data_IF_843926429607
#
_entry.id   IF_843926429607
#
_cell.length_a   1.000
_cell.length_b   1.000
_cell.length_c   1.000
_cell.angle_alpha   90.00
_cell.angle_beta   90.00
_cell.angle_gamma   90.00
#
_symmetry.space_group_name_H-M   'P 1'
#
loop_
_entity.id
_entity.type
_entity.pdbx_description
1 polymer ?
#
# COMPACT_ATOMS: atom_id res chain seq x y z
N UNK A 1 21.76 -1.72 -1.13
CA UNK A 1 20.39 -0.56 -1.77
C UNK A 1 19.95 -0.26 -2.94
N UNK A 2 18.57 -0.29 -3.87
CA UNK A 2 18.10 0.32 -4.88
C UNK A 2 17.46 1.54 -4.57
N UNK A 3 17.55 2.49 -5.60
CA UNK A 3 16.22 3.50 -4.98
C UNK A 3 14.83 3.32 -6.32
N UNK A 4 13.65 3.46 -5.00
CA UNK A 4 12.35 2.94 -5.58
C UNK A 4 11.56 4.72 -5.65
N UNK A 5 10.76 3.82 -7.00
CA UNK A 5 9.92 5.88 -6.87
C UNK A 5 8.76 4.68 -6.86
N UNK A 6 8.07 5.44 -5.30
CA UNK A 6 6.79 4.87 -4.77
C UNK A 6 5.73 6.26 -4.63
N UNK A 7 4.45 5.67 -5.10
CA UNK A 7 3.34 7.01 -5.25
C UNK A 7 2.10 5.89 -4.71
N UNK A 8 1.60 6.61 -4.04
CA UNK A 8 0.28 6.28 -3.52
C UNK A 8 -0.78 5.75 -4.96
N UNK A 9 -1.58 4.62 -4.96
CA UNK A 9 -2.55 4.32 -5.68
C UNK A 9 -3.94 5.02 -5.89
N UNK A 10 -4.05 5.77 -6.31
CA UNK A 10 -4.79 7.37 -6.99
C UNK A 10 -6.30 6.61 -7.38
N UNK A 11 -6.15 5.44 -8.30
CA UNK A 11 -7.19 4.70 -9.27
C UNK A 11 -8.88 4.62 -8.55
N UNK A 12 -8.78 4.54 -7.42
CA UNK A 12 -10.04 4.74 -6.21
C UNK A 12 -10.69 6.10 -6.12
N UNK A 13 -9.85 7.12 -6.64
CA UNK A 13 -10.38 8.72 -6.46
C UNK A 13 -11.12 9.27 -5.11
N UNK A 14 -10.21 9.35 -4.16
CA UNK A 14 -10.57 9.66 -2.50
C UNK A 14 -10.46 10.87 -2.43
N UNK A 15 -10.00 11.80 -3.73
CA UNK A 15 -10.05 13.28 -3.43
C UNK A 15 -8.55 13.83 -3.49
N UNK A 16 -7.59 12.92 -2.67
CA UNK A 16 -6.42 12.84 -2.11
C UNK A 16 -5.58 14.03 -3.21
N UNK A 17 -4.66 14.51 -2.79
CA UNK A 17 -3.26 15.22 -3.58
C UNK A 17 -2.40 13.82 -4.02
N UNK A 18 -1.98 13.06 -5.03
CA UNK A 18 -1.05 12.21 -5.52
C UNK A 18 0.42 12.64 -4.67
N UNK A 19 1.23 11.54 -3.36
CA UNK A 19 1.76 11.53 -2.76
C UNK A 19 3.09 10.67 -3.39
N UNK A 20 3.43 11.05 -3.84
CA UNK A 20 4.99 9.82 -3.89
C UNK A 20 6.54 10.65 -3.64
N UNK A 21 7.60 9.35 -2.97
CA UNK A 21 8.77 9.65 -2.66
C UNK A 21 9.79 9.14 -3.88
N UNK A 22 11.12 9.20 -3.39
CA UNK A 22 11.95 7.99 -3.98
C UNK A 22 12.40 7.37 -2.49
N UNK A 23 12.62 6.00 -2.36
CA UNK A 23 12.81 5.08 -1.48
C UNK A 23 13.67 4.11 -1.85
N UNK A 24 14.64 4.33 -0.43
CA UNK A 24 16.08 3.43 -0.69
C UNK A 24 15.86 2.26 0.12
N UNK A 25 15.63 1.09 -0.38
CA UNK A 25 15.86 0.13 0.26
C UNK A 25 16.08 -1.40 -0.93
N UNK A 26 15.71 -2.63 0.05
CA UNK A 26 16.47 -3.48 -1.01
C UNK A 26 15.90 -4.59 -1.50
N UNK A 27 14.20 -4.50 -1.63
CA UNK A 27 13.34 -4.21 -2.11
C UNK A 27 12.36 -3.91 -2.30
N UNK A 28 11.40 -4.13 -3.32
CA UNK A 28 9.99 -3.50 -3.90
C UNK A 28 9.16 -3.12 -2.41
N UNK A 29 8.91 -4.53 -1.90
CA UNK A 29 8.41 -4.54 -0.55
C UNK A 29 8.42 -3.64 0.69
N UNK A 30 9.86 -3.53 1.09
CA UNK A 30 10.86 -2.55 1.91
C UNK A 30 10.41 -1.27 1.52
N UNK A 31 10.66 -0.99 0.45
CA UNK A 31 10.19 0.61 -0.40
C UNK A 31 8.79 0.82 0.28
N UNK A 32 7.89 -0.13 -0.42
CA UNK A 32 6.74 0.23 0.09
C UNK A 32 6.24 0.21 1.47
N UNK A 33 6.74 -0.70 2.42
CA UNK A 33 6.29 -0.38 4.21
C UNK A 33 7.50 0.98 4.49
N UNK A 34 8.61 1.20 3.95
CA UNK A 34 9.01 2.75 4.60
C UNK A 34 8.30 4.16 4.07
N UNK A 35 7.34 4.00 2.91
CA UNK A 35 6.48 4.79 2.45
C UNK A 35 5.35 4.97 3.22
N UNK A 36 4.70 4.04 3.64
CA UNK A 36 3.45 3.88 4.68
C UNK A 36 4.32 4.35 5.89
N UNK A 37 4.86 3.81 6.31
CA UNK A 37 5.84 4.41 8.18
C UNK A 37 6.17 6.04 7.77
N UNK A 38 6.63 6.55 6.70
CA UNK A 38 7.00 7.91 6.71
C UNK A 38 5.61 8.71 7.06
N UNK A 39 4.20 7.87 6.57
CA UNK A 39 3.36 9.00 6.43
C UNK A 39 2.06 8.31 7.27
N UNK A 40 2.28 7.18 8.09
CA UNK A 40 1.62 6.32 8.59
C UNK A 40 0.25 7.56 9.82
N UNK A 41 0.44 8.39 9.96
CA UNK A 41 0.14 9.52 10.86
C UNK A 41 -1.28 10.20 9.96
N UNK A 42 -0.50 11.12 8.72
CA UNK A 42 -1.29 11.56 7.92
C UNK A 42 -2.39 10.50 7.26
N UNK A 43 -2.32 9.31 7.13
CA UNK A 43 -3.21 8.22 6.61
C UNK A 43 -4.12 8.10 7.80
N UNK A 44 -3.75 7.94 9.15
CA UNK A 44 -4.95 7.34 10.10
C UNK A 44 -5.45 8.66 10.08
N UNK A 45 -5.33 9.86 10.08
CA UNK A 45 -5.76 10.82 9.98
C UNK A 45 -6.73 10.95 9.14
N UNK A 46 -6.68 10.59 8.25
CA UNK A 46 -7.25 11.31 7.04
C UNK A 46 -8.71 9.56 6.46
N UNK A 47 -8.03 8.27 7.52
CA UNK A 47 -8.83 7.28 6.88
C UNK A 47 -8.35 6.04 8.16
N UNK A 48 -9.48 5.89 9.69
CA UNK A 48 -9.20 5.87 10.45
C UNK A 48 -9.77 4.63 9.91
N UNK A 49 -10.14 3.82 9.24
CA UNK A 49 -11.16 2.89 9.66
C UNK A 49 -10.70 2.03 8.08
N UNK A 50 -9.62 2.35 7.03
CA UNK A 50 -8.64 2.07 6.32
C UNK A 50 -7.47 0.33 7.06
N UNK A 51 -7.96 -0.98 6.74
CA UNK A 51 -6.36 -1.55 7.53
C UNK A 51 -5.49 -1.72 6.45
N UNK A 52 -5.78 -1.28 4.96
CA UNK A 52 -4.92 -1.52 3.80
C UNK A 52 -4.63 -0.31 3.22
N UNK A 53 -2.97 -0.10 2.44
CA UNK A 53 -2.99 0.78 1.71
C UNK A 53 -2.23 -0.23 0.22
N UNK A 54 -2.80 0.59 -0.71
CA UNK A 54 -2.39 0.25 -2.43
C UNK A 54 -1.70 1.24 -2.34
N UNK A 55 -0.01 0.85 -2.85
CA UNK A 55 1.08 2.48 -3.14
C UNK A 55 1.58 1.38 -5.15
N UNK A 56 1.76 1.94 -5.78
CA UNK A 56 2.78 1.93 -6.59
C UNK A 56 4.00 1.82 -6.42
N UNK A 57 4.35 0.94 -6.63
CA UNK A 57 6.13 1.06 -6.59
C UNK A 57 6.75 1.18 -8.19
N UNK A 58 7.45 1.66 -8.50
CA UNK A 58 8.53 2.00 -9.74
C UNK A 58 10.22 1.62 -9.43
N UNK A 59 10.70 0.13 -9.81
CA UNK A 59 11.96 -0.04 -9.62
C UNK A 59 12.55 0.72 -10.24
N UNK A 60 14.00 0.96 -10.43
CA UNK A 60 15.12 1.36 -11.20
C UNK A 60 15.17 0.99 -12.49
N UNK A 61 14.36 -0.21 -12.98
CA UNK A 61 14.67 -0.86 -14.45
C UNK A 61 13.35 0.06 -15.08
N UNK A 62 12.39 1.20 -14.46
CA UNK A 62 10.78 1.51 -14.47
C UNK A 62 10.01 0.28 -14.79
N UNK A 63 10.12 -0.72 -14.14
CA UNK A 63 8.75 -1.69 -14.04
C UNK A 63 8.27 -1.01 -12.80
N UNK A 64 6.87 -1.22 -13.14
CA UNK A 64 5.67 -1.00 -12.31
C UNK A 64 5.15 -1.81 -11.33
N UNK A 65 4.60 -1.89 -10.18
CA UNK A 65 4.14 -3.10 -9.13
C UNK A 65 3.12 -2.44 -8.28
N UNK A 66 1.81 -3.24 -8.48
CA UNK A 66 0.94 -2.56 -7.44
C UNK A 66 1.47 -3.21 -6.03
N UNK A 67 1.49 -2.54 -4.64
CA UNK A 67 1.81 -3.38 -3.51
C UNK A 67 0.67 -2.77 -2.20
N UNK A 68 0.52 -3.67 -1.88
CA UNK A 68 -0.91 -3.66 -0.59
C UNK A 68 0.21 -3.72 0.79
N UNK A 69 0.06 -2.83 1.38
CA UNK A 69 1.03 -2.67 2.94
C UNK A 69 -0.76 -2.42 4.15
N UNK A 70 -0.14 -3.05 5.13
CA UNK A 70 -1.29 -2.56 6.22
C UNK A 70 -0.85 -2.69 7.13
N UNK A 71 -0.97 -1.25 8.05
CA UNK A 71 -1.40 -0.74 9.20
C UNK A 71 -1.76 -1.77 10.52
N UNK A 72 -0.42 -2.47 10.82
CA UNK A 72 -0.71 -3.02 12.28
C UNK A 72 -0.40 -2.33 13.36
N UNK A 73 -0.79 -2.77 14.72
CA UNK A 73 -1.05 -2.33 15.89
C UNK A 73 -0.21 -3.63 17.04
N UNK A 74 0.64 -3.30 17.18
CA UNK A 74 1.60 -3.75 18.49
C UNK A 74 0.54 -4.12 19.95
N UNK A 75 1.19 -4.70 20.64
CA UNK A 75 0.65 -4.98 22.00
C UNK A 75 0.66 -3.86 23.05
N UNK A 76 1.42 -3.11 22.45
CA UNK A 76 1.80 -1.72 23.24
C UNK A 76 0.75 -0.92 23.00
N UNK A 77 0.38 -0.74 21.55
CA UNK A 77 -0.86 -0.02 20.76
C UNK A 77 -0.32 0.70 19.84
N UNK A 78 0.85 0.48 19.61
CA UNK A 78 1.99 1.18 18.64
C UNK A 78 1.94 1.01 17.13
N UNK A 79 0.96 1.87 16.58
CA UNK A 79 0.85 1.48 14.56
C UNK A 79 1.71 1.61 13.99
N UNK A 80 2.62 0.39 12.85
CA UNK A 80 3.14 0.41 12.73
C UNK A 80 3.03 -0.63 10.97
N UNK A 81 3.89 -0.07 9.62
CA UNK A 81 2.78 -0.73 8.90
C UNK A 81 3.78 -2.56 8.82
N UNK A 82 3.35 -3.20 9.11
CA UNK A 82 2.97 -4.48 8.70
C UNK A 82 3.26 -5.10 7.22
N UNK A 83 4.23 -5.46 6.90
CA UNK A 83 4.35 -6.08 5.53
C UNK A 83 3.17 -7.06 5.23
N UNK A 84 1.88 -7.03 4.88
CA UNK A 84 1.13 -8.01 4.14
C UNK A 84 1.57 -8.16 3.14
N UNK A 85 2.21 -9.08 2.79
CA UNK A 85 2.77 -9.70 1.25
C UNK A 85 1.55 -10.24 0.66
N UNK A 86 0.38 -10.79 1.22
CA UNK A 86 -0.83 -11.28 0.39
C UNK A 86 -1.67 -10.86 1.06
N UNK A 87 -2.58 -9.68 1.36
CA UNK A 87 -3.72 -9.40 1.48
C UNK A 87 -4.67 -9.99 0.22
N UNK A 88 -4.46 -11.05 -0.15
CA UNK A 88 -5.84 -12.11 -1.24
C UNK A 88 -6.54 -11.07 -1.23
N UNK A 89 -6.67 -10.51 -2.70
CA UNK A 89 -7.90 -9.85 -3.07
C UNK A 89 -9.12 -11.16 -2.63
N UNK A 90 -9.64 -10.93 -1.70
CA UNK A 90 -10.86 -11.78 -1.79
C UNK A 90 -11.38 -12.21 -3.05
N UNK A 91 -11.14 -13.30 -3.95
CA UNK A 91 -11.38 -13.52 -5.33
C UNK A 91 -12.49 -12.75 -5.64
N UNK A 92 -12.43 -11.98 -6.62
CA UNK A 92 -13.77 -11.28 -7.25
C UNK A 92 -14.63 -12.60 -7.53
N UNK A 93 -15.11 -12.78 -6.50
CA UNK A 93 -16.84 -13.34 -6.99
C UNK A 93 -17.39 -12.95 -8.75
N UNK A 94 -16.61 -13.23 -9.48
CA UNK A 94 -17.02 -13.33 -10.62
C UNK A 94 -17.82 -14.77 -10.79
N UNK A 95 -19.00 -15.62 -10.66
CA UNK A 95 -19.68 -14.18 -11.26
C UNK A 95 -21.30 -14.83 -10.46
N UNK A 96 -22.35 -13.76 -9.91
CA UNK A 96 -23.89 -13.94 -10.41
C UNK A 96 -23.88 -14.72 -12.24
N UNK A 97 -24.04 -15.91 -12.37
CA UNK A 97 -24.60 -16.24 -13.10
C UNK A 97 -25.55 -16.82 -12.90
N UNK A 98 -27.16 -16.17 -12.54
CA UNK A 98 -28.24 -16.98 -12.61
C UNK A 98 -28.20 -18.05 -13.76
N UNK A 99 -28.99 -18.99 -13.75
CA UNK A 99 -29.57 -19.82 -14.25
C UNK A 99 -30.42 -19.82 -15.39
N UNK A 100 -30.52 -20.31 -16.31
CA UNK A 100 -31.59 -21.12 -16.53
C UNK A 100 -31.28 -22.81 -15.80
#
# INVERSE_FOLDING_TARGET
MSEYHVEQDISEDDGLRPFEDMIEANSIEEAAQEWLNRRRYDWLALRPNKPYYVVIVTTPKGEKRKVQVKLERNDSGEEFAGPCFVCETPNQEGNNDLQP
#
